data_IF_495986979654
#
_entry.id   IF_495986979654
#
_cell.length_a   1.000
_cell.length_b   1.000
_cell.length_c   1.000
_cell.angle_alpha   90.00
_cell.angle_beta   90.00
_cell.angle_gamma   90.00
#
_symmetry.space_group_name_H-M   'P 1'
#
loop_
_entity.id
_entity.type
_entity.pdbx_description
1 polymer ?
#
# COMPACT_ATOMS: atom_id res chain seq x y z
N UNK A 1 -4.51 2.45 17.57
CA UNK A 1 -4.39 2.72 16.74
C UNK A 1 -3.64 4.13 16.20
N UNK A 2 -2.78 3.89 15.32
CA UNK A 2 -2.14 5.58 14.78
C UNK A 2 -2.91 6.57 14.64
N UNK A 3 -2.30 7.55 15.58
CA UNK A 3 -2.82 9.41 16.31
C UNK A 3 -3.18 9.54 14.58
N UNK A 4 -4.00 10.42 14.97
CA UNK A 4 -4.08 11.63 13.40
C UNK A 4 -2.57 12.31 13.00
N UNK A 5 -1.71 12.72 14.38
CA UNK A 5 -0.58 12.96 13.81
C UNK A 5 0.89 11.84 13.19
N UNK A 6 0.05 10.59 13.50
CA UNK A 6 1.28 9.33 13.01
C UNK A 6 1.17 9.27 11.79
N UNK A 7 -0.12 9.10 11.09
CA UNK A 7 -0.75 9.07 9.74
C UNK A 7 -0.17 9.92 8.77
N UNK A 8 -0.30 11.46 9.48
CA UNK A 8 0.68 12.41 8.39
C UNK A 8 1.69 12.19 8.52
N UNK A 9 2.76 11.94 9.75
CA UNK A 9 4.05 11.78 9.88
C UNK A 9 4.40 10.52 8.74
N UNK A 10 3.66 9.39 8.31
CA UNK A 10 4.47 7.98 7.81
C UNK A 10 3.73 8.96 6.23
N UNK A 11 2.97 9.58 5.91
CA UNK A 11 2.73 10.63 4.62
C UNK A 11 4.08 11.15 4.32
N UNK A 12 4.14 12.23 4.86
CA UNK A 12 5.21 12.72 5.07
C UNK A 12 6.38 12.06 4.60
N UNK A 13 6.63 10.96 5.15
CA UNK A 13 8.03 10.13 5.19
C UNK A 13 7.75 9.05 4.16
N UNK A 14 6.69 8.76 3.33
CA UNK A 14 6.72 7.51 2.20
C UNK A 14 6.87 7.87 1.15
N UNK A 15 5.71 9.25 0.85
CA UNK A 15 5.24 10.02 -0.20
C UNK A 15 6.43 10.11 -1.17
N UNK A 16 7.81 10.73 -0.75
CA UNK A 16 8.78 10.97 -1.48
C UNK A 16 9.48 9.32 -2.07
N UNK A 17 9.54 8.77 -1.51
CA UNK A 17 9.78 7.36 -1.27
C UNK A 17 8.70 6.32 -2.48
N UNK A 18 7.81 6.88 -2.54
CA UNK A 18 6.83 5.72 -3.19
C UNK A 18 6.08 6.75 -4.58
N UNK A 19 6.27 7.98 -4.79
CA UNK A 19 5.35 8.70 -5.43
C UNK A 19 5.96 8.72 -6.89
N UNK A 20 5.38 8.41 -7.90
CA UNK A 20 6.32 8.19 -9.36
C UNK A 20 6.70 6.69 -9.19
N UNK A 21 6.27 5.99 -8.12
CA UNK A 21 7.40 4.36 -8.33
C UNK A 21 5.96 3.67 -9.21
N UNK A 22 6.50 2.46 -10.12
CA UNK A 22 5.53 1.33 -10.51
C UNK A 22 5.37 0.36 -9.76
N UNK A 23 3.74 -0.03 -9.47
CA UNK A 23 3.82 -1.03 -8.65
C UNK A 23 4.18 -2.89 -9.34
N UNK A 24 5.13 -3.55 -9.14
CA UNK A 24 5.92 -4.55 -9.57
C UNK A 24 5.30 -6.43 -9.12
N UNK A 25 4.47 -5.69 -8.45
CA UNK A 25 4.01 -7.29 -7.89
C UNK A 25 2.97 -6.96 -6.06
N UNK A 26 2.16 -7.32 -5.75
CA UNK A 26 1.29 -7.79 -4.83
C UNK A 26 1.08 -8.77 -4.11
N UNK A 27 1.15 -9.16 -3.10
CA UNK A 27 0.70 -10.49 -2.66
C UNK A 27 0.42 -10.09 -0.77
N UNK A 28 -0.63 -11.35 -0.99
CA UNK A 28 -1.35 -11.17 0.53
C UNK A 28 -1.34 -12.73 1.05
N UNK A 29 -0.97 -12.37 2.73
CA UNK A 29 -1.04 -13.84 3.23
C UNK A 29 -2.03 -14.56 3.83
N UNK A 30 -2.46 -15.89 3.04
CA UNK A 30 -3.72 -16.70 3.20
C UNK A 30 -4.24 -16.28 4.48
N UNK A 31 -3.13 -16.12 5.95
CA UNK A 31 -3.74 -16.42 7.18
C UNK A 31 -4.48 -15.13 7.62
N UNK A 32 -3.78 -13.98 6.63
CA UNK A 32 -4.77 -12.94 6.80
C UNK A 32 -5.67 -11.84 6.16
N UNK A 33 -5.73 -13.07 5.11
CA UNK A 33 -6.41 -12.66 3.79
C UNK A 33 -7.79 -12.06 4.11
N UNK A 34 -8.69 -12.15 4.99
CA UNK A 34 -9.89 -11.65 5.90
C UNK A 34 -10.08 -10.20 6.41
N UNK A 35 -8.72 -10.03 6.90
CA UNK A 35 -8.48 -8.30 6.81
C UNK A 35 -8.80 -7.42 5.69
N UNK A 36 -8.57 -8.42 4.57
CA UNK A 36 -8.95 -7.39 3.24
C UNK A 36 -10.41 -6.83 2.91
N UNK A 37 -10.51 -6.09 3.09
CA UNK A 37 -11.85 -5.89 2.31
C UNK A 37 -12.39 -5.85 0.60
N UNK A 38 -11.55 -6.51 0.11
CA UNK A 38 -11.38 -6.68 -1.24
C UNK A 38 -11.19 -7.75 -1.69
N UNK A 39 -11.63 -8.61 -2.51
CA UNK A 39 -10.88 -9.64 -3.54
C UNK A 39 -9.62 -9.74 -3.13
N UNK A 40 -9.26 -11.15 -3.05
CA UNK A 40 -7.54 -11.11 -2.51
C UNK A 40 -7.21 -11.47 -4.22
N UNK A 41 -7.30 -12.26 -4.88
CA UNK A 41 -7.24 -12.87 -6.11
C UNK A 41 -6.82 -11.43 -7.01
N UNK A 42 -8.42 -10.31 -6.41
CA UNK A 42 -8.04 -9.37 -7.23
C UNK A 42 -7.27 -8.39 -7.12
N UNK A 43 -6.63 -8.46 -5.90
CA UNK A 43 -6.00 -7.09 -5.24
C UNK A 43 -4.42 -7.81 -5.92
N UNK A 44 -4.08 -8.87 -5.62
CA UNK A 44 -3.00 -9.34 -6.19
C UNK A 44 -2.58 -9.06 -7.50
N UNK A 45 -4.02 -8.93 -8.26
CA UNK A 45 -3.98 -9.13 -9.59
C UNK A 45 -3.66 -7.84 -10.12
N UNK A 46 -4.50 -7.07 -9.56
CA UNK A 46 -4.84 -5.51 -10.61
C UNK A 46 -4.04 -4.33 -9.94
N UNK A 47 -3.40 -4.90 -8.94
CA UNK A 47 -2.58 -4.19 -7.91
C UNK A 47 -0.90 -3.59 -8.96
N UNK A 48 -0.32 -4.42 -9.35
CA UNK A 48 0.78 -4.49 -10.39
C UNK A 48 0.25 -3.48 -11.81
N UNK A 49 1.38 -2.94 -12.15
CA UNK A 49 1.31 -1.95 -13.35
C UNK A 49 0.58 -0.98 -13.38
N UNK A 50 0.63 -0.82 -11.77
CA UNK A 50 0.43 0.87 -11.58
C UNK A 50 1.50 1.38 -10.92
N UNK A 51 1.57 2.86 -11.75
CA UNK A 51 2.19 3.98 -10.90
C UNK A 51 1.45 4.69 -9.66
N UNK A 52 2.36 4.96 -8.71
CA UNK A 52 1.73 5.54 -7.59
C UNK A 52 1.86 6.81 -8.15
N UNK A 53 0.72 7.72 -7.58
CA UNK A 53 0.59 9.04 -8.49
C UNK A 53 0.60 10.03 -7.30
N UNK A 54 -0.05 9.58 -5.85
CA UNK A 54 -0.08 10.38 -4.49
C UNK A 54 -0.13 9.22 -3.83
N UNK A 55 0.91 10.15 -2.37
CA UNK A 55 -0.17 9.35 -1.05
C UNK A 55 -0.50 10.46 -0.62
N UNK A 56 -2.03 10.35 -0.04
CA UNK A 56 -2.50 11.42 0.62
C UNK A 56 -3.23 10.81 2.31
N UNK A 57 -3.73 11.88 2.80
CA UNK A 57 -4.36 11.21 4.23
C UNK A 57 -5.44 11.87 4.03
N UNK A 58 -6.68 11.07 4.37
CA UNK A 58 -8.03 11.17 4.82
C UNK A 58 -8.67 10.37 5.96
N UNK A 59 -8.75 11.59 7.12
CA UNK A 59 -8.94 11.10 8.11
C UNK A 59 -8.16 10.24 8.39
N UNK A 60 -8.27 8.96 9.39
CA UNK A 60 -7.94 7.76 9.42
C UNK A 60 -7.20 6.75 8.35
N UNK A 61 -7.36 6.87 7.19
CA UNK A 61 -7.06 6.27 5.98
C UNK A 61 -5.85 7.21 5.68
N UNK A 62 -4.48 6.47 5.11
CA UNK A 62 -3.71 6.56 4.10
C UNK A 62 -4.58 6.24 2.89
N UNK A 63 -4.33 7.18 1.53
CA UNK A 63 -4.90 6.86 -0.13
C UNK A 63 -3.78 7.17 -0.88
N UNK A 64 -3.55 5.80 -1.26
CA UNK A 64 -2.83 5.69 -2.41
C UNK A 64 -2.99 5.60 -4.06
N UNK A 65 -3.08 6.74 -4.21
CA UNK A 65 -3.64 7.30 -5.79
C UNK A 65 -3.03 6.54 -6.78
N UNK A 66 -3.40 5.85 -7.67
CA UNK A 66 -2.33 4.96 -8.71
C UNK A 66 -3.27 5.06 -9.92
N UNK A 67 -2.49 5.00 -10.96
CA UNK A 67 -3.34 5.02 -12.43
C UNK A 67 -1.99 4.00 -13.12
N UNK A 68 -2.61 3.58 -14.38
CA UNK A 68 -1.46 2.54 -14.91
C UNK A 68 -0.84 2.42 -15.75
N UNK A 69 0.35 1.78 -16.00
CA UNK A 69 1.30 2.62 -16.33
C UNK A 69 1.03 2.63 -18.05
N UNK A 70 0.52 2.40 -18.53
CA UNK A 70 0.26 2.58 -20.19
C UNK A 70 -0.73 3.43 -19.85
N UNK A 71 -1.17 4.35 -19.29
CA UNK A 71 -2.81 5.43 -19.12
C UNK A 71 -3.82 4.10 -18.67
N UNK A 72 -4.93 5.60 -18.32
CA UNK A 72 -6.25 4.41 -18.16
C UNK A 72 -6.96 5.26 -16.81
N UNK A 73 -7.88 4.55 -16.12
CA UNK A 73 -8.94 5.02 -15.36
C UNK A 73 -8.12 5.12 -13.84
N UNK A 74 -7.88 5.85 -12.97
CA UNK A 74 -7.38 6.36 -11.54
C UNK A 74 -8.49 5.06 -10.92
N UNK A 75 -7.60 4.50 -10.19
CA UNK A 75 -7.72 3.55 -8.53
C UNK A 75 -7.28 4.30 -7.73
N UNK A 76 -7.46 3.88 -6.60
CA UNK A 76 -7.18 4.19 -5.02
C UNK A 76 -7.17 3.08 -4.15
N UNK A 77 -5.87 2.90 -3.52
CA UNK A 77 -5.13 1.80 -2.44
C UNK A 77 -5.96 2.58 -1.42
N UNK A 78 -6.81 2.54 -0.62
CA UNK A 78 -7.24 2.87 0.19
C UNK A 78 -6.71 1.98 2.21
N UNK A 79 -6.27 2.20 2.84
CA UNK A 79 -5.57 1.46 4.07
C UNK A 79 -6.23 2.28 5.19
N UNK A 80 -6.59 1.70 6.23
CA UNK A 80 -6.91 1.71 7.33
C UNK A 80 -6.10 0.94 8.23
N UNK A 81 -5.04 1.71 9.21
CA UNK A 81 -4.44 0.56 10.03
C UNK A 81 -5.05 0.19 10.68
N UNK A 82 -6.04 0.66 12.13
CA UNK A 82 -6.93 0.13 12.95
C UNK A 82 -5.92 0.49 13.93
N UNK A 83 -5.74 -0.70 14.96
CA UNK A 83 -5.16 -0.14 16.14
C UNK A 83 -3.95 -0.33 16.42
N UNK A 84 -3.31 -1.95 15.77
CA UNK A 84 -1.56 -2.11 15.57
C UNK A 84 -1.78 -2.00 14.01
N UNK A 85 -2.01 -2.16 12.88
CA UNK A 85 -1.54 -2.25 11.76
C UNK A 85 -0.47 -0.93 11.68
N UNK A 86 0.52 -1.46 10.55
CA UNK A 86 1.79 -0.25 10.73
C UNK A 86 1.92 -0.06 8.84
N UNK A 87 2.73 0.51 8.98
CA UNK A 87 3.34 0.15 7.31
C UNK A 87 5.25 0.24 7.36
N UNK A 88 5.58 -0.33 6.47
CA UNK A 88 7.00 -0.62 6.80
C UNK A 88 7.29 -1.26 5.43
N UNK A 89 8.00 0.30 5.42
CA UNK A 89 9.55 0.01 3.69
C UNK A 89 10.44 -0.47 4.36
N UNK A 90 10.79 -1.62 3.45
CA UNK A 90 11.76 -2.48 3.68
C UNK A 90 12.63 -2.84 2.31
N UNK A 91 13.98 -2.87 2.38
CA UNK A 91 14.79 -3.40 0.88
C UNK A 91 14.37 -4.64 0.65
N UNK A 92 14.98 -4.79 -1.00
CA UNK A 92 14.91 -6.25 -1.26
C UNK A 92 15.77 -7.19 -0.92
N UNK A 93 15.40 -7.97 -0.18
CA UNK A 93 15.79 -9.29 0.20
C UNK A 93 15.80 -9.36 1.77
N UNK A 94 15.16 -8.44 2.15
CA UNK A 94 14.63 -7.91 3.74
C UNK A 94 13.73 -9.10 4.07
N UNK A 95 13.44 -9.49 5.41
CA UNK A 95 12.45 -10.35 5.64
C UNK A 95 11.33 -9.82 5.89
N UNK A 96 10.27 -10.49 4.94
CA UNK A 96 8.93 -9.68 5.33
C UNK A 96 8.45 -10.34 6.81
N UNK A 97 7.97 -9.44 7.57
CA UNK A 97 7.46 -9.74 9.08
C UNK A 97 6.31 -10.82 9.16
N UNK A 98 6.03 -11.78 9.74
CA UNK A 98 5.14 -12.61 10.10
C UNK A 98 3.84 -12.20 10.22
N UNK A 99 3.76 -11.01 10.59
CA UNK A 99 2.71 -10.66 11.07
C UNK A 99 2.15 -9.44 9.49
N UNK A 100 2.53 -9.45 8.70
CA UNK A 100 2.34 -8.95 7.39
C UNK A 100 0.89 -9.17 6.83
N UNK A 101 -0.12 -8.52 6.35
CA UNK A 101 -1.27 -8.99 5.86
C UNK A 101 -1.39 -8.78 4.56
N UNK A 102 -0.37 -7.70 3.31
CA UNK A 102 -0.15 -7.87 2.08
C UNK A 102 1.29 -7.15 2.00
N UNK A 103 1.98 -7.40 1.18
CA UNK A 103 3.11 -6.98 0.63
C UNK A 103 2.79 -5.95 -1.13
N UNK A 104 3.67 -4.81 -1.00
CA UNK A 104 3.72 -4.39 -2.25
C UNK A 104 4.97 -4.22 -2.22
N UNK A 105 5.66 -4.48 -3.94
CA UNK A 105 6.81 -4.40 -4.32
C UNK A 105 6.50 -3.16 -5.24
N UNK A 106 7.65 -2.03 -5.71
CA UNK A 106 7.52 -0.84 -6.13
C UNK A 106 9.00 -0.81 -7.02
N UNK A 107 9.10 -0.28 -7.97
CA UNK A 107 10.21 -0.32 -8.84
C UNK A 107 11.47 0.32 -8.26
N UNK A 108 12.02 -0.18 -8.21
CA UNK A 108 14.41 0.31 -7.37
C UNK A 108 13.79 0.44 -6.15
#
# INVERSE_FOLDING_TARGET
MPELPELEALRIRMAPRLEGKLITAASVTPKKAHLLRYPVEEFARELPARRITSLTRRGKHLVFATEHGGGGAPRWLVINPMLGGRFQLAGDGEPVPATHVFTIRVEG
#
